data_IF_600880930504
#
_entry.id   IF_600880930504
#
_cell.length_a   1.000
_cell.length_b   1.000
_cell.length_c   1.000
_cell.angle_alpha   90.00
_cell.angle_beta   90.00
_cell.angle_gamma   90.00
#
_symmetry.space_group_name_H-M   'P 1'
#
loop_
_entity.id
_entity.type
_entity.pdbx_description
1 polymer ?
#
# COMPACT_ATOMS: atom_id res chain seq x y z
N UNK A 1 0.16 7.95 8.32
CA UNK A 1 -0.76 7.15 8.24
C UNK A 1 -0.66 5.87 7.61
N UNK A 2 -0.51 4.40 8.18
CA UNK A 2 -0.30 3.05 7.52
C UNK A 2 -1.24 2.45 8.50
N UNK A 3 -1.71 1.40 8.09
CA UNK A 3 -2.42 0.08 8.70
C UNK A 3 -1.74 -0.85 9.77
N UNK A 4 -2.83 -0.53 10.43
CA UNK A 4 -2.11 -1.03 12.16
C UNK A 4 -1.31 -2.37 11.88
N UNK A 5 -1.34 -3.20 11.07
CA UNK A 5 -0.65 -4.75 11.20
C UNK A 5 0.59 -4.32 10.05
N UNK A 6 0.45 -3.28 9.56
CA UNK A 6 1.77 -2.88 8.61
C UNK A 6 2.65 -1.91 9.60
N UNK A 7 2.09 -1.34 9.95
CA UNK A 7 3.13 -0.81 11.60
C UNK A 7 3.24 -1.65 12.75
N UNK A 8 2.70 -2.86 12.72
CA UNK A 8 3.59 -3.68 14.11
C UNK A 8 4.73 -4.21 13.55
N UNK A 9 4.12 -5.09 12.10
CA UNK A 9 4.92 -5.97 11.19
C UNK A 9 6.47 -5.34 11.26
N UNK A 10 6.27 -3.92 10.78
CA UNK A 10 7.74 -2.85 10.46
C UNK A 10 8.35 -2.49 12.17
N UNK A 11 7.53 -2.47 12.80
CA UNK A 11 8.40 -1.70 14.51
C UNK A 11 8.18 -3.20 15.41
N UNK A 12 7.65 -4.15 15.17
CA UNK A 12 7.47 -5.24 16.70
C UNK A 12 8.68 -6.65 15.46
N UNK A 13 8.78 -6.22 14.35
CA UNK A 13 9.41 -7.78 13.66
C UNK A 13 10.63 -6.93 12.64
N UNK A 14 10.59 -5.84 11.83
CA UNK A 14 11.56 -5.91 10.75
C UNK A 14 12.49 -4.94 11.69
N UNK A 15 12.23 -4.47 12.89
CA UNK A 15 13.25 -3.58 13.81
C UNK A 15 13.86 -4.54 14.33
N UNK A 16 13.97 -5.97 14.96
CA UNK A 16 14.40 -6.48 15.73
C UNK A 16 15.38 -7.60 14.30
N UNK A 17 14.80 -7.37 13.27
CA UNK A 17 15.68 -7.72 12.30
C UNK A 17 16.88 -6.51 12.01
N UNK A 18 17.43 -5.58 12.64
CA UNK A 18 17.80 -4.89 12.04
C UNK A 18 17.65 -3.79 10.82
N UNK A 19 16.53 -3.73 10.45
CA UNK A 19 15.37 -2.54 9.90
C UNK A 19 15.47 -1.90 10.31
N UNK A 20 16.08 -0.46 10.13
CA UNK A 20 15.77 0.72 10.33
C UNK A 20 14.92 1.46 10.07
N UNK A 21 13.48 1.69 10.61
CA UNK A 21 12.27 2.34 10.13
C UNK A 21 12.28 3.98 10.75
N UNK A 22 11.72 4.66 9.37
CA UNK A 22 11.70 6.01 9.47
C UNK A 22 10.07 6.36 8.82
N UNK A 23 9.38 7.08 9.70
CA UNK A 23 8.15 7.28 9.62
C UNK A 23 7.95 8.80 8.62
N UNK A 24 7.44 9.31 8.18
CA UNK A 24 7.56 10.32 7.38
C UNK A 24 6.01 10.61 6.96
N UNK A 25 5.89 11.85 7.07
CA UNK A 25 4.57 12.49 6.28
C UNK A 25 4.81 12.63 4.78
N UNK A 26 3.95 11.52 3.68
CA UNK A 26 4.28 11.23 2.59
C UNK A 26 3.89 12.58 1.56
N UNK A 27 2.84 13.47 2.30
CA UNK A 27 2.23 14.83 1.26
C UNK A 27 3.28 15.86 1.87
N UNK A 28 4.34 15.74 2.75
CA UNK A 28 5.15 16.69 3.35
C UNK A 28 6.67 16.11 1.77
N UNK A 29 6.92 16.21 0.68
CA UNK A 29 7.55 16.03 -0.39
C UNK A 29 9.44 16.74 0.09
N UNK A 30 9.45 17.49 0.70
CA UNK A 30 10.51 17.93 1.13
C UNK A 30 10.93 17.31 2.33
N UNK A 31 10.42 17.05 3.39
CA UNK A 31 10.76 16.21 4.51
C UNK A 31 10.71 15.06 4.08
N UNK A 32 9.84 14.15 3.23
CA UNK A 32 10.20 12.63 2.04
C UNK A 32 11.44 12.63 1.92
N UNK A 33 12.12 13.81 0.56
CA UNK A 33 13.12 13.63 0.03
C UNK A 33 14.57 13.48 1.41
N UNK A 34 14.11 14.14 2.09
CA UNK A 34 15.08 14.57 3.30
C UNK A 34 16.08 13.23 4.04
N UNK A 35 14.11 12.57 4.16
CA UNK A 35 14.52 11.40 4.95
C UNK A 35 14.87 10.29 4.14
N UNK A 36 14.51 9.75 2.92
CA UNK A 36 15.40 9.32 2.15
C UNK A 36 16.83 9.87 1.31
N UNK A 37 17.12 10.70 1.50
CA UNK A 37 18.41 10.46 1.30
C UNK A 37 19.31 10.44 2.32
N UNK A 38 18.53 10.06 3.52
CA UNK A 38 19.67 9.71 4.75
C UNK A 38 19.76 11.47 5.62
N UNK A 39 19.36 12.43 4.96
CA UNK A 39 19.30 13.63 5.70
C UNK A 39 18.26 14.29 7.09
N UNK A 40 17.73 12.92 7.88
CA UNK A 40 16.85 12.88 7.99
C UNK A 40 16.54 14.33 9.34
N UNK A 41 15.31 14.84 9.47
CA UNK A 41 15.02 16.34 10.01
C UNK A 41 15.14 15.90 11.46
N UNK A 42 14.51 15.04 11.72
CA UNK A 42 13.69 14.64 13.52
C UNK A 42 14.66 13.58 14.38
N UNK A 43 16.39 13.68 14.32
CA UNK A 43 17.15 13.34 15.04
C UNK A 43 17.57 11.78 15.34
N UNK A 44 16.82 11.26 13.63
CA UNK A 44 16.83 9.67 13.68
C UNK A 44 17.76 9.48 12.17
N UNK A 45 18.90 10.80 12.31
CA UNK A 45 19.65 10.92 11.21
C UNK A 45 20.75 9.26 10.83
N UNK A 46 20.23 8.43 10.53
CA UNK A 46 21.16 6.95 10.28
C UNK A 46 22.32 7.13 9.28
N UNK A 47 22.40 8.41 8.86
CA UNK A 47 23.48 8.93 7.45
C UNK A 47 23.75 8.03 6.55
N UNK A 48 22.63 7.24 5.79
CA UNK A 48 22.68 6.23 4.98
C UNK A 48 21.24 6.79 4.14
N UNK A 49 21.62 6.90 2.84
CA UNK A 49 20.29 6.69 2.07
C UNK A 49 19.52 5.61 2.71
N UNK A 50 17.91 5.44 2.23
CA UNK A 50 17.07 5.01 2.38
C UNK A 50 16.81 3.69 1.21
N UNK A 51 16.52 2.69 1.36
CA UNK A 51 16.61 1.07 0.78
C UNK A 51 15.31 1.59 0.11
N UNK A 52 14.29 1.56 0.44
CA UNK A 52 12.56 1.45 0.59
C UNK A 52 11.51 2.69 0.85
N UNK A 53 10.87 3.00 -0.01
CA UNK A 53 9.88 4.09 0.61
C UNK A 53 8.51 3.02 0.04
N UNK A 54 8.32 2.69 1.38
CA UNK A 54 6.55 1.80 1.45
C UNK A 54 5.78 3.09 1.74
N UNK A 55 4.77 2.77 1.35
CA UNK A 55 3.41 4.17 1.22
C UNK A 55 2.06 3.25 1.01
N UNK A 56 0.48 3.51 1.37
CA UNK A 56 -0.61 3.22 0.57
C UNK A 56 -1.05 4.41 -0.08
N UNK A 57 -1.23 3.74 -1.30
CA UNK A 57 -2.54 4.82 -2.09
C UNK A 57 -3.00 5.40 -1.69
N UNK A 58 -3.98 5.02 -0.92
CA UNK A 58 -5.24 5.22 -0.04
C UNK A 58 -4.99 4.83 1.81
N UNK A 59 -4.50 6.05 2.33
CA UNK A 59 -4.02 5.55 3.68
C UNK A 59 -5.37 5.07 4.92
N UNK A 60 -4.99 3.96 5.83
CA UNK A 60 -5.82 3.65 6.66
C UNK A 60 -5.66 4.03 7.92
N UNK A 61 -5.84 5.39 8.69
CA UNK A 61 -7.72 4.83 8.50
C UNK A 61 -8.22 6.42 8.11
N UNK A 62 -7.67 7.48 7.69
CA UNK A 62 -8.21 8.67 7.57
C UNK A 62 -8.29 9.33 5.91
N UNK A 63 -8.24 7.92 4.73
CA UNK A 63 -8.10 8.07 3.69
C UNK A 63 -7.34 9.01 2.98
N UNK A 64 -6.29 9.30 3.21
CA UNK A 64 -5.45 10.09 2.77
C UNK A 64 -4.86 9.42 1.42
N UNK A 65 -5.32 10.93 0.10
CA UNK A 65 -4.85 10.09 -1.21
C UNK A 65 -3.18 11.05 -1.44
N UNK A 66 -2.31 9.49 -1.53
CA UNK A 66 -0.83 9.84 -2.27
C UNK A 66 -0.61 9.57 -3.49
N UNK A 67 0.20 10.44 -3.87
CA UNK A 67 0.62 10.41 -5.35
C UNK A 67 2.16 9.92 -5.49
N UNK A 68 1.37 8.73 -6.40
CA UNK A 68 2.66 7.49 -6.73
C UNK A 68 3.93 7.75 -7.27
N UNK A 69 3.05 8.60 -8.55
CA UNK A 69 4.72 9.10 -9.23
C UNK A 69 5.53 10.39 -8.76
N UNK A 70 5.15 11.14 -7.77
CA UNK A 70 5.94 12.25 -6.62
C UNK A 70 6.34 11.37 -6.18
N UNK A 71 6.10 10.22 -5.24
CA UNK A 71 6.96 9.51 -3.91
C UNK A 71 7.52 8.89 -4.77
N UNK A 72 7.27 7.99 -5.43
CA UNK A 72 7.78 7.21 -6.67
C UNK A 72 9.25 7.96 -6.97
N UNK A 73 9.24 9.01 -7.87
CA UNK A 73 9.95 9.94 -7.85
C UNK A 73 11.10 10.17 -6.80
N UNK A 74 10.68 10.49 -5.88
CA UNK A 74 11.75 10.98 -4.85
C UNK A 74 12.34 9.81 -4.90
N UNK A 75 11.88 8.76 -4.15
CA UNK A 75 12.59 7.17 -4.08
C UNK A 75 14.02 6.97 -5.29
N UNK A 76 13.59 7.16 -6.36
CA UNK A 76 14.28 7.05 -7.73
C UNK A 76 15.49 7.99 -7.52
N UNK A 77 15.54 8.93 -7.31
CA UNK A 77 16.39 10.11 -7.25
C UNK A 77 17.21 9.54 -5.94
N UNK A 78 17.37 9.10 -5.26
CA UNK A 78 18.10 8.56 -4.56
C UNK A 78 18.19 7.01 -4.18
N UNK A 79 17.87 6.46 -5.39
CA UNK A 79 18.22 5.14 -5.38
C UNK A 79 17.54 3.73 -4.39
N UNK A 80 16.61 4.51 -3.92
CA UNK A 80 15.27 3.77 -3.22
C UNK A 80 14.11 3.05 -4.28
N UNK A 81 13.84 2.01 -3.70
CA UNK A 81 12.93 1.18 -4.48
C UNK A 81 11.16 1.59 -4.06
N UNK A 82 10.14 1.89 -4.42
CA UNK A 82 9.19 2.36 -4.41
C UNK A 82 7.96 1.29 -4.06
N UNK A 83 7.54 0.55 -2.59
CA UNK A 83 6.90 -0.20 -2.74
C UNK A 83 5.46 0.60 -2.04
N UNK A 84 4.24 -0.14 -3.27
CA UNK A 84 3.05 0.82 -2.88
C UNK A 84 2.09 -0.30 -2.25
N UNK A 85 1.32 -0.15 -1.68
CA UNK A 85 -0.42 -0.86 -0.71
C UNK A 85 -0.99 -0.06 -1.74
N UNK A 86 -1.88 -1.44 -2.50
CA UNK A 86 -2.77 -0.94 -3.35
C UNK A 86 -3.85 -1.55 -2.76
N UNK A 87 -3.91 -1.98 -1.84
CA UNK A 87 -5.28 -2.66 -1.01
C UNK A 87 -6.71 -2.23 -1.56
N UNK A 88 -6.76 -0.58 -1.48
CA UNK A 88 -8.03 0.10 -1.25
C UNK A 88 -8.30 0.19 -2.60
N UNK A 89 -8.01 0.99 -3.41
CA UNK A 89 -8.02 1.09 -4.73
C UNK A 89 -8.36 0.25 -5.60
N UNK A 90 -7.49 -1.20 -5.66
CA UNK A 90 -7.52 -1.93 -6.37
C UNK A 90 -6.61 -2.00 -7.75
N UNK A 91 -6.32 -3.25 -8.56
CA UNK A 91 -5.74 -2.46 -10.24
C UNK A 91 -6.80 -2.13 -10.92
N UNK A 92 -7.81 -2.59 -10.44
CA UNK A 92 -9.17 -1.95 -11.32
C UNK A 92 -9.38 -0.62 -11.73
N UNK A 93 -9.12 0.50 -10.37
CA UNK A 93 -8.59 1.78 -10.37
C UNK A 93 -7.80 2.42 -10.38
N UNK A 94 -6.81 1.86 -10.07
CA UNK A 94 -5.18 2.92 -10.45
C UNK A 94 -4.26 1.48 -10.39
N UNK A 95 -3.44 1.79 -11.31
CA UNK A 95 -2.02 0.88 -11.55
C UNK A 95 -0.96 1.43 -11.55
N UNK A 96 -0.41 1.20 -10.16
CA UNK A 96 0.74 1.96 -9.13
C UNK A 96 2.15 1.50 -10.12
N UNK A 97 2.27 -0.03 -10.85
CA UNK A 97 3.32 0.38 -11.65
C UNK A 97 3.67 0.95 -13.13
N UNK A 98 2.25 1.57 -13.49
CA UNK A 98 2.51 2.47 -14.65
C UNK A 98 2.75 3.58 -14.13
N UNK A 99 2.78 4.15 -12.70
CA UNK A 99 3.20 5.10 -11.98
C UNK A 99 4.37 5.59 -11.82
N UNK A 100 4.86 4.65 -11.43
CA UNK A 100 6.96 4.55 -10.98
C UNK A 100 7.01 3.21 -9.58
N UNK A 101 5.85 2.74 -9.10
CA UNK A 101 5.89 1.67 -8.32
C UNK A 101 7.00 0.60 -9.12
N UNK A 102 7.88 0.45 -7.96
CA UNK A 102 8.92 -0.70 -8.34
C UNK A 102 8.39 -2.25 -7.88
N UNK A 103 7.57 -2.16 -6.62
CA UNK A 103 6.48 -3.56 -5.90
C UNK A 103 5.01 -2.88 -5.72
N UNK A 104 3.91 -3.38 -5.95
CA UNK A 104 2.92 -3.39 -5.60
C UNK A 104 2.45 -4.20 -4.64
N UNK A 105 1.77 -4.19 -3.56
CA UNK A 105 1.34 -5.23 -2.92
C UNK A 105 -0.46 -4.85 -2.92
N UNK A 106 -0.83 -6.15 -2.56
CA UNK A 106 -2.41 -6.05 -1.93
C UNK A 106 -2.67 -7.43 -1.35
N UNK A 107 -3.20 -6.54 0.12
CA UNK A 107 -3.83 -7.59 0.60
C UNK A 107 -5.18 -8.09 -0.22
N UNK A 108 -5.09 -9.29 -0.82
CA UNK A 108 -6.29 -10.23 -1.66
C UNK A 108 -7.77 -10.72 -0.71
N UNK A 109 -6.96 -10.54 0.59
CA UNK A 109 -8.24 -11.02 1.70
C UNK A 109 -9.31 -9.91 1.22
N UNK A 110 -9.12 -8.39 0.93
CA UNK A 110 -9.98 -7.53 0.66
C UNK A 110 -10.54 -7.86 -0.52
N UNK A 111 -10.75 -6.18 -1.17
CA UNK A 111 -11.29 -6.96 -2.65
C UNK A 111 -10.74 -7.54 -3.72
N UNK A 112 -10.07 -8.14 -3.92
CA UNK A 112 -9.71 -8.92 -4.89
C UNK A 112 -10.02 -10.46 -4.62
N UNK A 113 -10.36 -10.68 -3.21
CA UNK A 113 -11.35 -12.11 -2.87
C UNK A 113 -12.62 -11.80 -3.17
N UNK A 114 -13.02 -10.86 -2.03
CA UNK A 114 -13.97 -10.03 -2.42
C UNK A 114 -15.24 -10.67 -1.16
N UNK A 115 -15.03 -11.83 -0.46
CA UNK A 115 -16.37 -12.74 -0.24
C UNK A 115 -15.65 -12.69 1.62
N UNK A 116 -14.48 -12.30 2.23
CA UNK A 116 -14.17 -12.48 3.03
C UNK A 116 -13.68 -13.99 3.77
N UNK A 117 -13.59 -15.05 2.78
CA UNK A 117 -13.51 -16.40 3.42
C UNK A 117 -11.81 -16.70 2.86
N UNK A 118 -10.89 -16.02 2.54
CA UNK A 118 -9.49 -16.07 2.26
C UNK A 118 -8.54 -15.40 3.31
N UNK A 119 -7.57 -15.69 3.47
CA UNK A 119 -6.44 -14.67 4.33
C UNK A 119 -5.38 -14.55 3.19
N UNK A 120 -5.24 -13.93 1.95
CA UNK A 120 -4.13 -13.76 1.00
C UNK A 120 -3.57 -12.15 0.91
N UNK A 121 -2.11 -12.49 0.53
CA UNK A 121 -1.55 -11.33 -0.11
C UNK A 121 -1.25 -11.82 -1.85
N UNK A 122 -1.03 -10.81 -2.50
CA UNK A 122 -0.04 -10.24 -3.77
C UNK A 122 0.76 -9.39 -3.92
N UNK A 123 1.71 -9.78 -4.63
CA UNK A 123 3.10 -8.93 -4.67
C UNK A 123 2.74 -9.17 -6.28
N UNK A 124 3.11 -7.85 -6.68
CA UNK A 124 3.29 -7.58 -7.96
C UNK A 124 4.75 -6.91 -8.68
N UNK A 125 5.57 -7.07 -9.36
CA UNK A 125 6.54 -6.62 -9.48
C UNK A 125 6.79 -6.34 -11.55
N UNK A 126 7.53 -5.37 -11.91
CA UNK A 126 7.28 -5.23 -13.11
C UNK A 126 9.22 -5.62 -13.66
N UNK A 127 10.35 -5.77 -12.76
CA UNK A 127 11.53 -5.96 -13.04
C UNK A 127 11.55 -7.25 -12.98
N UNK A 128 11.87 -8.20 -13.77
CA UNK A 128 12.25 -10.06 -13.82
C UNK A 128 13.63 -10.20 -12.26
N UNK A 129 14.47 -9.12 -12.28
CA UNK A 129 15.37 -9.45 -11.33
C UNK A 129 14.91 -9.43 -9.51
N UNK A 130 13.88 -8.09 -9.86
CA UNK A 130 13.27 -8.44 -8.63
C UNK A 130 12.42 -8.95 -8.15
N UNK A 131 11.70 -9.59 -9.52
CA UNK A 131 10.44 -10.27 -9.72
C UNK A 131 11.00 -12.22 -9.08
N UNK A 132 12.11 -11.99 -9.01
CA UNK A 132 13.34 -13.58 -8.83
C UNK A 132 13.42 -13.26 -7.26
N UNK A 133 14.09 -12.18 -6.57
CA UNK A 133 14.15 -12.16 -4.97
C UNK A 133 12.95 -12.42 -4.81
N UNK A 134 11.80 -11.54 -5.13
CA UNK A 134 10.47 -11.88 -4.81
C UNK A 134 9.83 -12.90 -4.73
N UNK A 135 9.73 -14.01 -5.67
CA UNK A 135 9.61 -15.51 -5.75
C UNK A 135 10.81 -16.02 -4.39
N UNK A 136 12.21 -15.99 -4.88
CA UNK A 136 13.07 -16.61 -3.62
C UNK A 136 12.49 -16.58 -2.19
N UNK A 137 12.24 -15.48 -1.26
CA UNK A 137 12.09 -15.24 -0.61
C UNK A 137 10.51 -15.96 -0.36
N UNK A 138 9.59 -15.67 -1.01
CA UNK A 138 7.90 -16.27 -0.73
C UNK A 138 8.46 -18.02 -0.46
N UNK A 139 9.38 -18.43 -1.23
CA UNK A 139 9.44 -19.76 -1.70
C UNK A 139 10.21 -20.11 -0.56
N UNK A 140 11.50 -19.78 0.00
CA UNK A 140 11.98 -19.63 1.10
C UNK A 140 11.26 -19.93 2.96
N UNK A 141 10.57 -19.08 2.43
CA UNK A 141 9.50 -18.10 3.79
C UNK A 141 8.31 -19.03 3.85
N UNK A 142 8.02 -20.12 2.49
CA UNK A 142 6.83 -20.77 2.67
C UNK A 142 5.33 -19.51 2.19
N UNK A 143 5.09 -18.69 2.48
CA UNK A 143 4.52 -17.34 1.94
C UNK A 143 3.35 -18.09 0.83
N UNK A 144 2.83 -19.10 0.39
CA UNK A 144 2.26 -19.68 -0.62
C UNK A 144 1.05 -19.98 0.20
N UNK A 145 -0.24 -20.02 -0.85
CA UNK A 145 -1.58 -20.27 -0.76
C UNK A 145 -1.68 -21.22 -0.69
N UNK A 146 -2.62 -22.43 -0.02
CA UNK A 146 -3.27 -23.58 -0.64
C UNK A 146 -4.22 -23.28 -2.18
N UNK A 147 -4.11 -24.47 -2.88
CA UNK A 147 -5.00 -23.82 -4.31
C UNK A 147 -6.32 -23.82 -4.22
N UNK A 148 -7.54 -24.38 -3.00
CA UNK A 148 -8.63 -23.44 -3.24
C UNK A 148 -8.58 -22.16 -2.63
N UNK A 149 -7.76 -21.97 -1.73
CA UNK A 149 -7.30 -20.14 -1.51
C UNK A 149 -7.43 -19.38 -3.08
N UNK A 150 -6.62 -20.14 -3.79
CA UNK A 150 -5.75 -19.63 -4.69
C UNK A 150 -7.24 -19.47 -6.00
N UNK A 151 -7.61 -20.62 -6.37
CA UNK A 151 -9.31 -20.61 -6.90
C UNK A 151 -10.13 -19.12 -6.18
N UNK A 152 -10.21 -19.61 -4.78
CA UNK A 152 -11.32 -18.64 -4.43
C UNK A 152 -10.86 -16.84 -4.98
N UNK A 153 -9.82 -16.90 -4.99
CA UNK A 153 -8.85 -15.14 -5.18
C UNK A 153 -9.55 -15.06 -6.69
N UNK A 154 -9.26 -16.15 -7.46
CA UNK A 154 -9.01 -15.89 -8.86
C UNK A 154 -10.88 -15.51 -9.47
N UNK A 155 -11.92 -16.08 -8.17
CA UNK A 155 -12.91 -16.18 -8.85
C UNK A 155 -14.02 -14.72 -8.34
N UNK A 156 -13.05 -14.37 -6.91
CA UNK A 156 -13.12 -13.15 -6.29
C UNK A 156 -13.18 -12.04 -7.52
N UNK A 157 -11.47 -12.00 -8.85
CA UNK A 157 -11.27 -11.07 -9.48
C UNK A 157 -12.03 -11.17 -10.59
N UNK A 158 -12.70 -12.29 -10.83
CA UNK A 158 -13.94 -12.10 -12.09
C UNK A 158 -14.95 -11.49 -11.80
N UNK A 159 -15.15 -10.81 -10.38
CA UNK A 159 -16.68 -9.63 -10.41
C UNK A 159 -16.13 -8.43 -9.13
N UNK A 160 -14.49 -7.88 -9.75
CA UNK A 160 -13.46 -6.87 -9.00
C UNK A 160 -14.46 -5.81 -9.66
N UNK A 161 -14.36 -5.60 -11.22
CA UNK A 161 -15.09 -4.36 -11.73
C UNK A 161 -16.42 -4.11 -11.38
N UNK A 162 -17.28 -4.79 -11.23
CA UNK A 162 -18.94 -5.13 -10.89
C UNK A 162 -18.97 -4.66 -9.48
N UNK A 163 -18.04 -4.94 -8.57
CA UNK A 163 -18.45 -4.53 -7.57
C UNK A 163 -17.85 -3.17 -6.59
N UNK A 164 -16.29 -3.02 -7.60
CA UNK A 164 -15.74 -1.83 -7.23
C UNK A 164 -16.95 -0.90 -7.80
N UNK A 165 -17.38 -0.84 -8.65
CA UNK A 165 -18.44 0.28 -9.21
C UNK A 165 -19.54 0.52 -8.45
N UNK A 166 -20.34 -0.53 -8.04
CA UNK A 166 -21.27 -0.56 -6.71
C UNK A 166 -20.28 -0.05 -5.60
N UNK A 167 -19.50 -0.55 -4.98
CA UNK A 167 -19.03 0.25 -3.66
C UNK A 167 -18.95 1.40 -3.84
N UNK A 168 -18.19 1.77 -4.80
CA UNK A 168 -18.03 3.34 -5.19
C UNK A 168 -19.65 4.23 -5.01
N UNK A 169 -20.61 3.84 -6.37
CA UNK A 169 -21.60 4.27 -5.50
C UNK A 169 -22.52 4.90 -4.81
N UNK A 170 -22.04 3.78 -3.55
CA UNK A 170 -22.60 3.17 -2.36
C UNK A 170 -21.54 4.47 -1.54
N UNK A 171 -20.32 4.26 -1.57
CA UNK A 171 -19.92 5.17 -0.70
C UNK A 171 -19.63 6.75 -0.97
N UNK A 172 -20.03 6.94 -1.99
CA UNK A 172 -20.28 8.38 -2.69
C UNK A 172 -22.23 8.93 -1.98
N UNK A 173 -22.67 8.04 -2.11
CA UNK A 173 -24.59 8.49 -1.76
C UNK A 173 -24.19 8.27 0.01
N UNK A 174 -23.42 8.03 0.57
CA UNK A 174 -23.58 7.36 1.85
C UNK A 174 -22.34 8.75 2.59
N UNK A 175 -21.13 9.23 1.68
CA UNK A 175 -20.75 10.21 2.11
C UNK A 175 -21.42 11.81 2.40
N UNK A 176 -22.33 11.91 1.36
CA UNK A 176 -23.01 12.60 0.84
C UNK A 176 -24.35 12.96 1.73
N UNK A 177 -24.87 11.76 2.19
CA UNK A 177 -26.37 12.17 3.39
C UNK A 177 -25.25 11.88 4.75
N UNK A 178 -24.11 11.71 4.88
CA UNK A 178 -23.52 11.68 6.39
C UNK A 178 -23.14 13.37 6.29
N UNK A 179 -22.58 14.22 4.71
CA UNK A 179 -22.14 15.62 5.17
C UNK A 179 -23.29 16.59 5.58
N UNK A 180 -24.70 15.82 5.04
CA UNK A 180 -25.67 16.67 5.68
C UNK A 180 -26.02 16.80 7.10
N UNK A 181 -26.10 15.20 7.34
CA UNK A 181 -26.44 15.09 8.82
C UNK A 181 -25.84 15.88 9.85
N UNK A 182 -26.96 16.31 11.03
CA UNK A 182 -26.64 16.64 11.99
C UNK A 182 -26.01 16.58 13.50
N UNK A 183 -25.72 15.44 13.16
CA UNK A 183 -24.83 14.47 14.49
C UNK A 183 -23.43 14.48 13.93
N UNK A 184 -23.15 14.66 12.64
CA UNK A 184 -21.86 14.36 12.04
C UNK A 184 -20.86 15.64 12.12
N UNK A 185 -20.18 15.93 12.76
CA UNK A 185 -19.37 16.67 12.58
C UNK A 185 -18.33 17.14 11.32
N UNK A 186 -17.70 15.99 10.71
CA UNK A 186 -16.51 15.53 9.97
C UNK A 186 -16.64 14.28 9.27
N UNK A 187 -16.52 14.13 7.42
CA UNK A 187 -16.88 13.43 6.98
C UNK A 187 -15.30 13.00 6.11
N UNK A 188 -14.38 12.21 6.56
CA UNK A 188 -13.33 12.18 5.60
C UNK A 188 -14.23 11.42 4.54
N UNK A 189 -13.57 11.78 3.08
CA UNK A 189 -13.84 10.31 1.83
C UNK A 189 -13.23 11.25 0.30
N UNK A 190 -12.11 10.60 0.23
CA UNK A 190 -11.32 11.14 -0.83
C UNK A 190 -11.81 11.62 -2.47
N UNK A 191 -13.18 11.76 -2.65
CA UNK A 191 -13.33 12.17 -3.41
C UNK A 191 -15.17 11.73 -4.42
#
# INVERSE_FOLDING_TARGET
NIYGGTYSLFHEYFERWGVIIEEVDTTDYEALDAAVSGESVKGGAHGCPAKAVYFEVLTNPLLQVNNVTAIAGIAHRHGAIAIVDNTFVTPYLQQPLDQGADIVIHSATKYLAGHSEVNAGLVVVKDDELGKRVYFAQNRLGGVLAPNECDSVRRGIQTLALRMDRQQENARAISSYLLLHPLVKSVHYPG
#
